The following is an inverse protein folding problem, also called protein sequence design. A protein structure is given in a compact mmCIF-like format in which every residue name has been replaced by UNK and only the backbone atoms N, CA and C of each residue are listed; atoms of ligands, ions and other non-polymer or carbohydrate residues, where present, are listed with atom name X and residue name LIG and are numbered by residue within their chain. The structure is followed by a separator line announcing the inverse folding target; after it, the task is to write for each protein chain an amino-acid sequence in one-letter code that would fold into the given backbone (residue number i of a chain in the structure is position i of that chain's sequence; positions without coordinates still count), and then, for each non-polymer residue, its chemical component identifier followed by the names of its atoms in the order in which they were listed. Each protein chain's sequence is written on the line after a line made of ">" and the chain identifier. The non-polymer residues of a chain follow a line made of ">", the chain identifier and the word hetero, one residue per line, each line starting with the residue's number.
data_IF_439328371512
#
_entry.id   IF_439328371512
#
_cell.length_a   1.000
_cell.length_b   1.000
_cell.length_c   1.000
_cell.angle_alpha   90.00
_cell.angle_beta   90.00
_cell.angle_gamma   90.00
#
_symmetry.space_group_name_H-M   'P 1'
#
loop_
_entity.id
_entity.type
_entity.pdbx_description
1 polymer ?
#
# COMPACT_ATOMS: atom_id res chain seq x y z
N UNK A 1 -8.76 1.82 -37.91
CA UNK A 1 -9.50 2.07 -37.08
C UNK A 1 -9.35 0.85 -35.92
N UNK A 2 -9.46 0.09 -36.14
CA UNK A 2 -9.72 -1.15 -35.16
C UNK A 2 -8.24 -1.44 -34.44
N UNK A 3 -6.75 -1.40 -35.25
CA UNK A 3 -5.83 -1.56 -34.42
C UNK A 3 -5.71 -0.07 -33.67
N UNK A 4 -6.10 0.89 -34.29
CA UNK A 4 -5.70 2.41 -33.43
C UNK A 4 -6.61 1.84 -31.66
N UNK A 5 -7.85 1.55 -32.03
CA UNK A 5 -8.43 1.59 -31.15
C UNK A 5 -8.08 0.69 -29.86
N UNK A 6 -8.28 -0.64 -30.47
CA UNK A 6 -7.61 -1.63 -29.44
C UNK A 6 -6.63 -1.37 -29.13
N UNK A 7 -5.46 -0.75 -29.94
CA UNK A 7 -4.03 -0.68 -29.93
C UNK A 7 -4.24 0.63 -28.78
N UNK A 8 -5.02 1.90 -28.52
CA UNK A 8 -4.78 2.60 -27.70
C UNK A 8 -5.58 2.02 -26.35
N UNK A 9 -6.18 1.32 -26.06
CA UNK A 9 -6.75 0.64 -25.15
C UNK A 9 -6.06 0.10 -24.49
N UNK A 10 -4.92 -1.42 -24.85
CA UNK A 10 -3.79 -1.84 -24.78
C UNK A 10 -2.92 -0.95 -24.02
N UNK A 11 -2.13 0.17 -24.69
CA UNK A 11 -1.46 0.91 -24.06
C UNK A 11 -1.84 1.25 -22.71
N UNK A 12 -3.24 1.91 -22.66
CA UNK A 12 -3.11 2.68 -21.48
C UNK A 12 -3.43 1.36 -20.52
N UNK A 13 -4.10 0.07 -20.38
CA UNK A 13 -4.43 -1.29 -19.98
C UNK A 13 -2.64 -1.12 -19.16
N UNK A 14 -1.72 -1.42 -19.90
CA UNK A 14 -0.20 -1.63 -19.61
C UNK A 14 0.30 -0.47 -19.12
N UNK A 15 -0.10 0.69 -19.34
CA UNK A 15 0.37 1.53 -18.63
C UNK A 15 -0.07 1.93 -16.65
N UNK A 16 -1.21 1.50 -17.10
CA UNK A 16 -1.67 1.16 -15.47
C UNK A 16 -1.20 0.39 -14.57
N UNK A 17 -1.35 -1.16 -15.25
CA UNK A 17 -0.80 -2.30 -14.72
C UNK A 17 0.86 -2.36 -14.21
N UNK A 18 1.56 -1.28 -15.18
CA UNK A 18 3.09 -1.47 -14.82
C UNK A 18 3.46 -0.27 -14.07
N UNK A 19 2.96 0.97 -14.38
CA UNK A 19 2.59 1.73 -13.30
C UNK A 19 2.57 1.28 -11.73
N UNK A 20 1.48 0.48 -11.49
CA UNK A 20 1.85 -0.17 -9.87
C UNK A 20 2.50 -1.07 -9.83
N UNK A 21 3.50 -1.83 -11.15
CA UNK A 21 4.64 -2.54 -10.50
C UNK A 21 5.79 -1.45 -10.16
N UNK A 22 6.17 -0.43 -10.00
CA UNK A 22 6.90 0.48 -9.15
C UNK A 22 7.28 -0.15 -7.51
N UNK A 23 6.25 -0.51 -7.30
CA UNK A 23 6.30 -1.39 -5.21
C UNK A 23 7.57 -2.74 -5.81
N UNK A 24 8.10 -3.05 -6.49
CA UNK A 24 9.05 -4.33 -6.46
C UNK A 24 10.35 -3.40 -6.22
N UNK A 25 11.15 -3.81 -5.41
CA UNK A 25 12.92 -3.53 -5.05
C UNK A 25 13.42 -2.98 -6.80
N UNK A 26 14.17 -2.13 -6.35
CA UNK A 26 15.26 -1.58 -7.27
C UNK A 26 16.20 -2.41 -7.69
N UNK A 27 16.30 -3.09 -9.20
CA UNK A 27 16.10 -2.77 -10.31
C UNK A 27 15.01 -2.86 -10.92
N UNK A 28 14.20 -3.98 -10.49
CA UNK A 28 13.00 -4.58 -10.92
C UNK A 28 11.64 -3.63 -11.02
N UNK A 29 11.62 -3.17 -9.96
CA UNK A 29 10.34 -2.34 -9.86
C UNK A 29 10.11 -0.73 -10.80
N UNK A 30 11.55 -0.74 -11.13
CA UNK A 30 11.52 0.80 -12.43
C UNK A 30 11.71 0.24 -13.76
N UNK A 31 12.19 -0.37 -14.04
CA UNK A 31 13.20 -0.43 -14.69
C UNK A 31 12.24 -1.73 -16.45
N UNK A 32 11.95 -2.33 -15.59
CA UNK A 32 10.82 -3.75 -16.35
C UNK A 32 9.71 -3.39 -17.01
N UNK A 33 8.87 -2.43 -15.77
CA UNK A 33 7.66 -1.80 -16.06
C UNK A 33 8.18 -0.72 -17.45
N UNK A 34 9.03 -0.01 -17.40
CA UNK A 34 9.86 1.17 -18.60
C UNK A 34 9.68 0.15 -19.71
N UNK A 35 10.71 -1.07 -19.93
CA UNK A 35 10.77 -1.81 -20.99
C UNK A 35 9.36 -2.32 -21.72
N UNK A 36 8.80 -3.23 -20.47
CA UNK A 36 7.38 -3.58 -21.05
C UNK A 36 6.25 -2.35 -22.04
N UNK A 37 6.19 -1.73 -21.18
CA UNK A 37 5.66 -0.18 -21.80
C UNK A 37 6.10 0.28 -23.22
N UNK A 38 7.24 0.48 -23.02
CA UNK A 38 8.19 1.02 -24.20
C UNK A 38 7.86 -0.32 -25.31
N UNK A 39 7.92 -1.48 -25.37
CA UNK A 39 8.00 -2.40 -26.37
C UNK A 39 6.05 -2.52 -26.67
N UNK A 40 5.25 -2.35 -25.62
CA UNK A 40 4.17 -2.74 -26.06
C UNK A 40 3.48 -1.09 -27.13
N UNK A 41 3.77 -0.04 -26.56
CA UNK A 41 3.90 0.87 -27.28
C UNK A 41 5.01 1.14 -28.79
N UNK A 42 5.91 0.37 -28.92
CA UNK A 42 6.76 0.19 -29.89
C UNK A 42 5.64 -0.76 -31.29
N UNK A 43 5.07 -2.03 -30.35
CA UNK A 43 3.83 -2.91 -31.29
C UNK A 43 3.37 -2.22 -31.76
N UNK A 44 2.24 -1.81 -30.75
CA UNK A 44 1.29 -1.01 -31.77
C UNK A 44 1.66 0.24 -32.44
N UNK A 45 2.54 1.04 -32.32
CA UNK A 45 2.54 2.05 -32.96
C UNK A 45 3.13 1.35 -34.59
N UNK A 46 3.97 0.11 -34.38
CA UNK A 46 4.06 -0.47 -35.72
C UNK A 46 2.69 -1.57 -36.09
N UNK A 47 2.21 -1.66 -35.44
CA UNK A 47 0.68 -2.18 -36.14
C UNK A 47 -0.42 -0.92 -36.19
N UNK A 48 0.15 0.08 -36.25
CA UNK A 48 -1.07 1.58 -36.75
C UNK A 48 -0.20 1.90 -38.04
N UNK A 49 0.82 2.11 -37.68
CA UNK A 49 1.50 3.19 -38.65
C UNK A 49 1.98 2.22 -39.76
N UNK A 50 2.40 0.94 -39.69
CA UNK A 50 3.12 -0.15 -40.73
C UNK A 50 2.75 0.28 -41.73
N UNK A 51 1.38 -0.23 -42.00
CA UNK A 51 0.74 -0.48 -43.26
C UNK A 51 0.58 0.59 -43.85
N UNK A 52 0.75 1.61 -43.40
CA UNK A 52 0.86 3.34 -43.85
C UNK A 52 2.46 3.20 -44.27
N UNK A 53 3.51 2.96 -44.21
CA UNK A 53 4.99 2.69 -44.30
C UNK A 53 5.29 2.62 -45.93
N UNK A 54 4.26 1.83 -46.99
CA UNK A 54 4.52 1.70 -48.20
C UNK A 54 4.16 2.70 -48.98
N UNK A 55 2.60 3.18 -48.70
CA UNK A 55 2.28 4.18 -49.46
C UNK A 55 2.83 5.70 -48.86
N UNK A 56 3.24 5.88 -47.91
CA UNK A 56 3.61 6.96 -47.15
C UNK A 56 5.48 7.17 -47.88
N UNK A 57 6.19 5.87 -47.74
CA UNK A 57 7.56 5.49 -47.79
C UNK A 57 7.99 6.06 -49.39
N UNK A 58 6.95 5.81 -50.40
CA UNK A 58 7.38 6.98 -51.86
C UNK A 58 8.09 8.14 -51.71
N UNK A 59 7.36 8.43 -50.63
CA UNK A 59 7.32 10.33 -50.04
C UNK A 59 8.73 10.91 -48.92
N UNK A 60 8.31 9.45 -47.87
CA UNK A 60 8.95 9.93 -46.57
C UNK A 60 10.76 9.46 -46.60
N UNK A 61 10.70 8.49 -47.53
CA UNK A 61 12.42 8.15 -47.59
C UNK A 61 13.45 9.13 -47.68
N UNK A 62 12.89 10.55 -48.41
CA UNK A 62 13.68 11.65 -48.30
C UNK A 62 14.18 11.88 -47.03
N UNK A 63 15.83 12.15 -47.12
CA UNK A 63 16.53 12.66 -45.63
C UNK A 63 15.95 13.58 -45.38
N UNK A 64 15.25 14.83 -46.19
CA UNK A 64 15.19 16.38 -45.65
C UNK A 64 13.92 16.32 -44.59
N UNK A 65 12.76 15.15 -44.67
CA UNK A 65 11.71 14.73 -44.54
C UNK A 65 12.04 14.13 -42.72
N UNK A 66 12.32 13.19 -43.14
CA UNK A 66 13.11 12.13 -41.75
C UNK A 66 14.21 13.36 -40.59
N UNK A 67 14.95 14.28 -41.42
CA UNK A 67 15.51 14.98 -40.81
C UNK A 67 14.08 15.86 -39.68
N UNK A 68 13.44 16.47 -40.43
CA UNK A 68 12.04 17.15 -40.30
C UNK A 68 11.08 16.91 -39.22
N UNK A 69 11.13 15.71 -39.01
CA UNK A 69 10.50 14.78 -38.14
C UNK A 69 11.30 14.11 -36.72
N UNK A 70 12.40 14.21 -36.84
CA UNK A 70 13.53 14.25 -35.89
C UNK A 70 13.75 15.53 -35.18
N UNK A 71 13.68 16.47 -35.85
CA UNK A 71 13.49 17.87 -34.91
C UNK A 71 12.12 18.41 -34.46
N UNK A 72 11.25 17.72 -35.16
CA UNK A 72 10.04 18.00 -34.36
C UNK A 72 9.86 17.09 -33.32
N UNK A 73 10.10 15.96 -33.66
CA UNK A 73 10.11 15.00 -32.17
C UNK A 73 10.59 15.38 -31.09
N UNK A 74 12.31 15.66 -31.60
CA UNK A 74 13.54 16.57 -30.13
C UNK A 74 13.00 17.39 -29.66
N UNK A 75 12.24 18.37 -29.87
CA UNK A 75 10.90 19.93 -30.04
C UNK A 75 9.90 19.40 -29.16
N UNK A 76 9.10 18.54 -29.40
CA UNK A 76 7.85 18.11 -28.90
C UNK A 76 8.17 17.49 -27.16
N UNK A 77 9.78 16.74 -27.61
CA UNK A 77 10.12 16.13 -26.13
C UNK A 77 10.67 17.41 -24.94
N UNK A 78 11.40 17.90 -25.94
CA UNK A 78 11.88 18.98 -25.11
C UNK A 78 10.40 20.10 -24.27
N UNK A 79 9.92 20.14 -25.18
CA UNK A 79 8.26 21.25 -24.84
C UNK A 79 7.35 20.34 -23.92
N UNK A 80 7.09 18.49 -23.97
CA UNK A 80 7.04 17.93 -23.24
C UNK A 80 7.54 17.53 -21.79
N UNK A 81 8.52 17.91 -21.81
CA UNK A 81 9.68 18.01 -20.49
C UNK A 81 9.49 19.08 -19.62
N UNK A 82 9.12 20.14 -20.13
CA UNK A 82 8.92 21.63 -19.25
C UNK A 82 7.74 21.62 -18.60
N UNK A 83 6.82 20.67 -18.99
CA UNK A 83 5.24 20.61 -18.06
C UNK A 83 5.42 19.64 -17.09
N UNK A 84 4.96 20.34 -16.19
CA UNK A 84 4.66 19.29 -14.47
C UNK A 84 3.78 18.28 -14.71
N UNK A 85 4.18 17.08 -14.56
CA UNK A 85 3.10 15.84 -15.18
C UNK A 85 2.01 15.53 -13.88
N UNK A 86 1.70 17.02 -13.60
CA UNK A 86 0.24 16.57 -12.86
C UNK A 86 -0.33 17.63 -12.78
N UNK A 87 -1.86 17.23 -12.39
CA UNK A 87 -2.53 18.69 -12.01
C UNK A 87 -3.75 18.09 -11.16
N UNK A 88 -4.89 18.87 -10.95
CA UNK A 88 -6.09 18.73 -9.92
C UNK A 88 -6.96 17.74 -10.50
N UNK A 89 -6.59 17.29 -11.95
CA UNK A 89 -7.42 16.58 -13.01
C UNK A 89 -6.97 14.90 -12.84
N UNK A 90 -5.48 15.37 -12.25
CA UNK A 90 -4.69 13.74 -12.74
C UNK A 90 -3.79 13.86 -11.03
N UNK A 91 -4.05 14.00 -10.35
CA UNK A 91 -3.51 14.27 -9.03
C UNK A 91 -2.69 12.92 -8.84
N UNK A 92 -1.27 13.45 -8.26
CA UNK A 92 -0.34 12.08 -7.87
C UNK A 92 -1.37 12.22 -6.48
N UNK A 93 -1.26 10.22 -6.28
CA UNK A 93 -1.79 9.69 -5.43
C UNK A 93 -0.98 9.36 -4.63
N UNK A 94 -0.82 9.92 -3.13
CA UNK A 94 -0.35 9.48 -2.37
C UNK A 94 -1.20 8.59 -0.42
N UNK A 95 -0.65 7.65 0.18
CA UNK A 95 -1.00 7.06 0.84
C UNK A 95 -0.71 7.64 2.00
N UNK A 96 -1.27 8.31 2.86
CA UNK A 96 -0.83 8.62 4.38
C UNK A 96 -1.59 7.63 5.53
N UNK A 97 -0.55 6.61 6.00
CA UNK A 97 -1.03 6.12 7.34
C UNK A 97 -0.55 6.94 8.61
N UNK A 98 -1.00 6.84 9.74
CA UNK A 98 -0.71 6.92 10.87
C UNK A 98 -1.06 5.55 11.82
N UNK A 99 0.10 5.05 12.23
CA UNK A 99 0.61 3.74 12.36
C UNK A 99 0.65 4.02 14.34
N UNK A 100 0.02 3.22 14.98
CA UNK A 100 -0.52 3.03 16.43
C UNK A 100 0.23 1.83 16.57
N UNK A 101 1.22 1.50 17.22
CA UNK A 101 1.45 0.25 17.47
C UNK A 101 0.92 -0.11 19.29
N UNK A 102 -0.02 -0.69 19.33
CA UNK A 102 -0.36 -0.60 20.81
C UNK A 102 0.26 -2.32 21.86
N UNK A 103 0.64 -2.42 22.62
CA UNK A 103 0.00 -3.67 23.65
C UNK A 103 -0.82 -4.28 23.99
N UNK A 104 -1.62 -3.40 24.37
CA UNK A 104 -3.26 -3.53 25.31
C UNK A 104 -4.02 -2.40 24.65
N UNK A 105 -5.26 -2.53 25.02
CA UNK A 105 -6.43 -1.94 25.15
C UNK A 105 -6.24 -0.06 25.12
N UNK A 106 -4.90 0.19 26.14
CA UNK A 106 -4.93 1.77 26.81
C UNK A 106 -3.70 2.09 26.35
N UNK A 107 -2.31 1.27 26.30
CA UNK A 107 -1.03 1.47 26.06
C UNK A 107 -0.30 1.81 24.50
N UNK A 108 0.04 2.70 24.49
CA UNK A 108 0.97 2.70 22.94
C UNK A 108 2.53 2.56 23.11
N UNK A 109 2.93 1.85 22.63
CA UNK A 109 4.33 1.21 22.64
C UNK A 109 4.99 2.37 21.60
N UNK A 110 4.40 2.48 20.02
CA UNK A 110 5.08 3.56 19.11
C UNK A 110 3.86 3.63 18.28
N UNK A 111 4.23 5.36 17.59
CA UNK A 111 3.54 5.90 16.78
C UNK A 111 4.38 6.53 16.05
N UNK A 112 3.61 6.19 14.26
CA UNK A 112 4.46 6.63 13.42
C UNK A 112 3.53 7.39 12.27
N UNK A 113 4.07 8.18 10.85
CA UNK A 113 3.48 8.19 9.94
C UNK A 113 4.00 8.07 9.11
N UNK A 114 3.83 7.07 7.72
CA UNK A 114 4.16 6.22 7.36
C UNK A 114 3.19 6.86 5.87
N UNK A 115 3.81 7.53 4.70
CA UNK A 115 3.72 7.81 3.43
C UNK A 115 4.47 7.03 2.06
N UNK A 116 3.10 6.53 1.53
CA UNK A 116 3.98 5.92 0.60
C UNK A 116 3.00 6.65 -1.05
N UNK A 117 3.86 6.60 -2.08
CA UNK A 117 3.23 6.83 -3.24
C UNK A 117 2.92 5.33 -4.08
N UNK A 118 1.48 5.36 -5.04
CA UNK A 118 1.26 4.35 -5.49
C UNK A 118 1.34 4.61 -7.18
N UNK A 119 1.83 5.48 -7.59
CA UNK A 119 2.52 5.59 -8.89
C UNK A 119 4.16 5.95 -9.01
N UNK A 120 4.37 6.16 -10.38
CA UNK A 120 5.92 6.04 -10.78
C UNK A 120 6.72 6.91 -10.04
N UNK A 121 6.17 8.25 -10.06
CA UNK A 121 7.34 9.51 -8.98
C UNK A 121 7.21 9.12 -7.07
N UNK A 122 8.46 8.70 -7.08
CA UNK A 122 8.44 8.15 -5.69
C UNK A 122 8.05 9.66 -4.78
N UNK A 123 8.05 9.19 -3.33
CA UNK A 123 7.39 10.01 -2.64
C UNK A 123 8.58 11.39 -2.31
N UNK A 124 10.17 10.47 -2.61
CA UNK A 124 11.12 11.41 -2.57
C UNK A 124 10.45 13.13 -3.55
N UNK A 125 9.73 12.97 -4.70
CA UNK A 125 9.53 14.07 -5.40
C UNK A 125 8.77 14.81 -5.07
N UNK A 126 7.56 13.80 -4.07
CA UNK A 126 6.46 14.67 -3.51
C UNK A 126 7.06 15.97 -2.37
N UNK A 127 8.01 15.34 -1.52
CA UNK A 127 8.75 15.96 -0.47
C UNK A 127 8.86 16.96 -1.02
N UNK A 128 9.79 17.10 -2.08
CA UNK A 128 10.53 18.11 -2.74
C UNK A 128 10.06 19.01 -3.24
N UNK A 129 8.47 19.11 -3.78
CA UNK A 129 7.80 20.24 -4.05
C UNK A 129 6.51 19.94 -2.82
N UNK A 130 6.76 19.72 -1.49
CA UNK A 130 6.03 19.94 -0.61
C UNK A 130 6.99 20.03 0.96
N UNK A 131 7.55 21.72 0.58
CA UNK A 131 8.57 22.15 1.57
C UNK A 131 7.34 22.57 2.94
N UNK A 132 6.00 22.96 2.81
CA UNK A 132 5.86 23.31 4.31
C UNK A 132 5.67 21.52 5.00
N UNK A 133 4.97 20.31 4.26
CA UNK A 133 4.55 18.79 4.86
C UNK A 133 6.29 18.94 5.74
N UNK A 134 7.50 19.07 4.87
CA UNK A 134 8.79 18.38 4.98
C UNK A 134 8.93 19.25 6.38
N UNK A 135 8.93 20.69 6.42
CA UNK A 135 9.51 21.64 7.79
C UNK A 135 8.34 20.66 9.25
N UNK A 136 7.15 21.07 8.56
CA UNK A 136 6.12 20.24 9.46
C UNK A 136 6.80 19.14 10.62
N UNK A 137 6.99 17.86 9.55
CA UNK A 137 7.40 16.89 10.29
C UNK A 137 9.18 16.54 10.58
N UNK A 138 9.58 18.02 10.75
CA UNK A 138 10.85 17.99 11.20
C UNK A 138 12.15 17.31 10.79
N UNK A 139 12.13 17.44 9.55
CA UNK A 139 13.13 16.94 9.21
C UNK A 139 13.92 17.76 8.40
N UNK A 140 15.47 17.97 9.26
CA UNK A 140 16.54 18.72 9.55
C UNK A 140 16.80 18.98 8.05
N UNK A 141 17.28 20.54 7.46
CA UNK A 141 17.52 20.98 6.44
C UNK A 141 18.71 19.86 5.53
N UNK A 142 19.49 19.28 6.40
CA UNK A 142 20.73 18.15 5.80
C UNK A 142 20.01 16.96 5.82
N UNK A 143 18.51 16.44 5.86
CA UNK A 143 18.32 15.18 5.78
C UNK A 143 18.87 14.26 4.07
N UNK A 144 19.30 13.55 4.15
CA UNK A 144 19.96 12.77 3.63
C UNK A 144 18.61 11.34 3.58
N UNK A 145 17.94 11.13 2.13
CA UNK A 145 16.50 10.51 2.60
C UNK A 145 16.83 8.58 1.97
N UNK A 146 18.10 8.75 2.35
CA UNK A 146 18.79 6.92 2.55
C UNK A 146 18.95 6.84 4.10
N UNK A 147 18.69 7.60 4.85
CA UNK A 147 18.53 7.56 6.28
C UNK A 147 17.44 7.13 6.74
N UNK A 148 16.25 7.16 6.24
CA UNK A 148 14.89 7.10 6.32
C UNK A 148 14.39 5.60 6.87
N UNK A 149 14.20 5.17 7.74
CA UNK A 149 13.27 4.04 7.70
C UNK A 149 12.79 3.36 6.83
N UNK A 150 12.69 2.33 6.16
CA UNK A 150 11.38 2.11 4.83
C UNK A 150 10.36 1.47 6.20
N UNK A 151 9.34 1.84 5.91
CA UNK A 151 8.17 0.83 6.42
C UNK A 151 8.54 -0.84 5.88
N UNK A 152 7.94 -1.65 6.85
CA UNK A 152 8.02 -3.03 6.79
C UNK A 152 7.25 -3.21 6.09
N UNK A 153 6.48 -4.30 5.50
CA UNK A 153 5.53 -4.90 4.60
C UNK A 153 4.30 -4.83 5.39
N UNK A 154 4.72 -5.13 6.80
CA UNK A 154 4.44 -6.00 7.94
C UNK A 154 3.29 -4.56 8.49
N UNK A 155 3.71 -3.16 8.29
CA UNK A 155 2.80 -1.90 9.06
C UNK A 155 2.25 -1.57 8.17
N UNK A 156 2.15 -2.27 6.90
CA UNK A 156 0.62 -2.27 5.84
C UNK A 156 0.04 -3.40 5.94
N UNK A 157 0.10 -4.14 6.85
CA UNK A 157 -0.83 -5.47 7.15
C UNK A 157 -2.40 -4.84 7.14
N UNK A 158 -2.68 -3.97 7.63
CA UNK A 158 -4.42 -3.33 7.84
C UNK A 158 -4.90 -3.52 6.57
N UNK A 159 -3.92 -3.07 4.78
CA UNK A 159 -4.65 -3.36 3.72
C UNK A 159 -4.11 -4.01 2.83
N UNK A 160 -4.32 -5.25 3.22
CA UNK A 160 -4.04 -6.93 3.18
C UNK A 160 -5.42 -7.54 2.09
N UNK A 161 -4.74 -7.25 0.49
CA UNK A 161 -3.31 -7.90 -0.10
C UNK A 161 -2.84 -7.05 -0.65
N UNK A 162 -2.83 -6.16 -0.68
CA UNK A 162 -1.91 -5.03 -1.05
C UNK A 162 -1.13 -3.99 -0.45
N UNK A 163 -0.71 -4.43 0.75
CA UNK A 163 0.68 -4.12 1.55
C UNK A 163 1.52 -4.35 1.44
N UNK A 164 2.22 -4.85 0.29
CA UNK A 164 3.44 -5.14 -0.80
C UNK A 164 3.48 -4.19 -1.35
N UNK A 165 2.55 -3.39 -1.88
CA UNK A 165 2.60 -1.63 -2.45
C UNK A 165 3.06 -1.12 -2.32
N UNK A 166 2.84 -0.81 -0.52
CA UNK A 166 3.82 0.31 -0.30
C UNK A 166 5.28 -0.29 0.83
N UNK A 167 5.97 -1.18 0.71
CA UNK A 167 6.76 -1.72 0.90
C UNK A 167 7.96 -0.71 1.15
N UNK A 168 8.00 0.48 0.36
CA UNK A 168 8.93 1.53 0.17
C UNK A 168 8.52 2.71 0.82
N UNK A 169 7.73 2.83 1.64
CA UNK A 169 7.41 3.85 1.99
C UNK A 169 8.07 4.62 3.19
N UNK A 170 8.13 6.08 3.17
CA UNK A 170 8.78 6.61 4.21
C UNK A 170 8.02 6.60 5.86
N UNK A 171 8.98 6.50 7.04
CA UNK A 171 8.16 6.26 8.09
C UNK A 171 9.24 7.32 9.06
N UNK A 172 8.20 8.21 9.98
CA UNK A 172 8.32 9.29 10.53
C UNK A 172 7.89 9.35 11.90
N UNK A 173 8.50 9.36 12.70
CA UNK A 173 8.56 8.91 14.38
C UNK A 173 6.95 10.19 14.65
N UNK A 174 5.75 10.26 15.18
CA UNK A 174 4.44 10.93 15.50
C UNK A 174 4.59 11.01 17.09
N UNK A 175 4.18 11.77 17.66
CA UNK A 175 3.79 12.15 19.34
C UNK A 175 2.58 11.44 19.77
N UNK A 176 2.47 10.69 20.64
CA UNK A 176 1.40 9.80 21.08
C UNK A 176 -0.06 10.38 21.28
N UNK A 177 0.64 11.41 21.89
CA UNK A 177 -0.09 12.23 23.31
C UNK A 177 -1.49 12.57 22.72
N UNK A 178 -1.84 12.70 21.21
CA UNK A 178 -3.25 12.74 20.87
C UNK A 178 -3.86 11.65 20.75
N UNK A 179 -3.14 10.94 20.61
CA UNK A 179 -4.24 9.45 20.30
C UNK A 179 -4.86 9.12 21.27
N UNK A 180 -4.50 9.24 22.65
CA UNK A 180 -5.04 9.19 24.26
C UNK A 180 -6.25 10.12 24.42
N UNK A 181 -6.53 11.21 23.81
CA UNK A 181 -7.71 12.05 23.98
C UNK A 181 -8.50 11.73 23.14
N UNK A 182 -8.27 11.29 22.08
CA UNK A 182 -9.55 10.70 20.82
C UNK A 182 -9.75 9.05 21.22
N UNK A 183 -9.27 8.61 21.61
CA UNK A 183 -9.40 6.33 21.73
C UNK A 183 -9.59 6.59 23.18
N UNK A 184 -10.85 6.16 23.86
CA UNK A 184 -10.87 5.67 25.01
C UNK A 184 -10.27 4.18 25.10
N UNK A 185 -10.16 3.30 24.49
CA UNK A 185 -9.80 2.49 24.33
C UNK A 185 -9.42 1.67 23.01
N UNK A 186 -8.13 1.07 22.27
CA UNK A 186 -7.81 0.60 21.21
C UNK A 186 -8.44 -0.91 20.82
N UNK A 187 -7.99 -1.08 19.71
CA UNK A 187 -8.27 -2.67 19.04
C UNK A 187 -7.49 -3.57 20.17
N UNK A 188 -8.60 -4.41 20.68
CA UNK A 188 -7.34 -5.45 21.55
C UNK A 188 -8.17 -7.05 21.44
N UNK A 189 -7.31 -7.66 21.49
CA UNK A 189 -7.86 -9.24 21.11
C UNK A 189 -7.42 -10.00 22.29
N UNK A 190 -7.72 -10.78 23.23
CA UNK A 190 -7.86 -11.32 24.59
C UNK A 190 -9.01 -12.60 24.31
N UNK A 191 -8.19 -13.35 25.40
CA UNK A 191 -8.79 -14.39 25.67
C UNK A 191 -10.26 -14.52 26.87
N UNK A 192 -11.29 -15.01 25.94
CA UNK A 192 -12.68 -14.98 26.85
C UNK A 192 -13.05 -16.23 27.52
N UNK A 193 -12.26 -17.25 27.18
CA UNK A 193 -12.26 -18.71 28.06
C UNK A 193 -10.76 -19.62 28.48
N UNK A 194 -11.24 -20.21 29.58
CA UNK A 194 -9.96 -20.98 29.46
C UNK A 194 -9.50 -21.94 28.46
N UNK A 195 -8.56 -22.62 27.97
CA UNK A 195 -8.02 -23.07 26.71
C UNK A 195 -8.57 -24.63 26.87
N UNK A 196 -8.80 -24.88 26.01
CA UNK A 196 -9.77 -26.32 26.21
C UNK A 196 -8.67 -27.33 25.62
N UNK A 197 -8.15 -28.85 26.14
CA UNK A 197 -7.56 -29.41 25.69
C UNK A 197 -7.86 -30.59 25.08
N UNK A 198 -8.25 -30.65 23.16
CA UNK A 198 -9.46 -31.83 23.26
C UNK A 198 -8.92 -33.11 23.06
N UNK A 199 -9.78 -33.97 22.57
CA UNK A 199 -9.17 -35.42 22.28
C UNK A 199 -7.93 -35.43 21.07
N UNK A 200 -6.76 -35.79 21.17
CA UNK A 200 -5.77 -36.08 20.57
C UNK A 200 -4.58 -34.83 20.49
N UNK A 201 -4.62 -34.27 21.01
CA UNK A 201 -3.49 -32.99 21.48
C UNK A 201 -3.58 -31.89 21.15
N UNK A 202 -4.69 -32.02 20.34
CA UNK A 202 -5.33 -30.75 19.79
C UNK A 202 -5.69 -29.21 21.17
N UNK A 203 -5.48 -28.15 20.73
CA UNK A 203 -5.76 -27.10 21.72
C UNK A 203 -6.47 -26.16 21.10
N UNK A 204 -7.45 -25.87 22.09
CA UNK A 204 -8.46 -24.68 21.50
C UNK A 204 -8.67 -23.34 22.19
N UNK A 205 -8.56 -22.32 21.39
CA UNK A 205 -8.18 -21.20 22.35
C UNK A 205 -9.54 -20.04 21.71
N UNK A 206 -10.28 -19.57 22.58
CA UNK A 206 -11.57 -18.65 22.84
C UNK A 206 -11.29 -17.69 22.58
N UNK A 207 -11.09 -16.76 21.75
CA UNK A 207 -10.85 -15.34 21.84
C UNK A 207 -11.63 -14.66 21.20
N UNK A 208 -11.71 -13.38 21.80
CA UNK A 208 -12.80 -12.67 21.79
C UNK A 208 -12.11 -10.97 21.18
N UNK A 209 -12.12 -10.07 20.23
CA UNK A 209 -11.81 -9.23 19.13
C UNK A 209 -13.06 -8.14 19.55
N UNK A 210 -12.28 -7.15 20.27
CA UNK A 210 -12.95 -5.58 20.29
C UNK A 210 -12.31 -4.76 20.00
N UNK A 211 -13.29 -3.82 18.68
CA UNK A 211 -12.64 -2.26 17.90
C UNK A 211 -11.90 -1.48 19.04
N UNK A 212 -12.90 -1.82 20.36
CA UNK A 212 -12.58 -0.41 21.35
C UNK A 212 -13.42 0.88 21.38
N UNK A 213 -12.84 2.09 21.27
CA UNK A 213 -13.40 3.05 20.94
C UNK A 213 -12.70 3.69 19.38
N UNK A 214 -12.72 3.14 18.19
CA UNK A 214 -12.64 3.26 17.10
C UNK A 214 -13.59 3.75 16.62
N UNK A 215 -14.01 5.09 15.59
CA UNK A 215 -15.14 5.62 15.16
C UNK A 215 -15.34 4.62 13.84
N UNK A 216 -14.51 5.16 13.24
CA UNK A 216 -14.75 4.75 11.54
C UNK A 216 -14.27 3.60 10.63
N UNK A 217 -14.78 2.63 11.19
CA UNK A 217 -13.75 1.01 10.84
C UNK A 217 -13.65 0.62 9.61
N UNK A 218 -12.80 0.64 8.63
CA UNK A 218 -12.70 0.34 7.44
C UNK A 218 -13.08 -1.42 7.84
N UNK A 219 -12.18 -2.01 7.97
CA UNK A 219 -11.50 -3.38 7.92
C UNK A 219 -10.43 -3.66 8.94
N UNK A 220 -10.80 -4.70 9.94
CA UNK A 220 -9.92 -5.22 10.28
C UNK A 220 -9.10 -6.56 9.88
N UNK A 221 -8.45 -6.97 9.63
CA UNK A 221 -6.67 -8.17 9.46
C UNK A 221 -6.66 -9.04 10.71
N UNK A 222 -6.18 -9.94 10.54
CA UNK A 222 -5.75 -10.61 11.86
C UNK A 222 -4.70 -11.61 10.46
N UNK A 223 -3.94 -11.81 11.11
CA UNK A 223 -2.75 -12.35 10.64
C UNK A 223 -2.04 -13.25 11.71
N UNK A 224 -2.53 -14.70 11.40
CA UNK A 224 -2.13 -15.89 11.99
C UNK A 224 -1.09 -17.00 11.86
N UNK A 225 -0.10 -16.96 12.43
CA UNK A 225 0.76 -18.02 12.24
C UNK A 225 1.31 -19.19 13.66
N UNK A 226 1.55 -20.12 13.39
CA UNK A 226 2.17 -21.47 13.93
C UNK A 226 1.10 -22.42 13.71
N UNK A 227 1.38 -23.42 14.79
CA UNK A 227 0.32 -24.87 14.61
C UNK A 227 -0.86 -24.76 14.39
N UNK A 228 -1.12 -23.58 13.14
CA UNK A 228 -3.01 -23.79 13.33
C UNK A 228 -3.07 -24.66 12.79
N UNK A 229 -4.62 -25.14 12.72
CA UNK A 229 -5.50 -26.81 12.31
C UNK A 229 -6.82 -26.55 12.13
N UNK A 230 -7.41 -25.23 12.93
CA UNK A 230 -8.70 -24.81 11.98
C UNK A 230 -8.95 -23.96 13.24
N UNK A 231 -9.69 -22.93 12.35
CA UNK A 231 -10.66 -21.78 13.21
C UNK A 231 -11.96 -21.87 12.76
N UNK A 232 -12.87 -21.29 13.64
CA UNK A 232 -14.32 -21.41 13.85
C UNK A 232 -15.07 -20.54 12.48
N UNK A 233 -13.89 -19.67 11.89
CA UNK A 233 -13.95 -19.11 10.33
C UNK A 233 -14.31 -20.31 9.42
N UNK A 234 -15.29 -20.05 8.35
CA UNK A 234 -15.18 -20.69 7.21
C UNK A 234 -15.22 -22.09 7.29
N UNK A 235 -16.44 -22.61 8.09
CA UNK A 235 -16.83 -23.76 7.69
C UNK A 235 -15.41 -24.85 8.69
N UNK A 236 -14.69 -24.53 9.34
CA UNK A 236 -13.70 -25.38 10.50
C UNK A 236 -12.29 -25.38 9.42
N UNK A 237 -12.33 -24.36 8.18
CA UNK A 237 -11.37 -24.87 7.10
C UNK A 237 -10.27 -23.90 6.88
N UNK A 238 -9.02 -23.92 7.02
CA UNK A 238 -7.96 -23.10 6.92
C UNK A 238 -7.84 -22.73 5.25
N UNK A 239 -7.93 -21.15 4.77
CA UNK A 239 -7.17 -20.69 3.79
C UNK A 239 -6.38 -21.07 3.05
N UNK A 240 -5.74 -20.87 2.10
CA UNK A 240 -4.44 -21.34 1.25
C UNK A 240 -3.49 -20.35 2.33
N UNK A 241 -2.49 -20.80 2.88
CA UNK A 241 -1.53 -20.04 3.89
C UNK A 241 -0.70 -19.14 2.80
N UNK A 242 -0.41 -17.58 3.24
CA UNK A 242 0.45 -16.88 2.30
C UNK A 242 2.08 -17.56 3.32
N UNK A 243 2.96 -16.97 2.42
CA UNK A 243 4.20 -17.39 2.56
C UNK A 243 4.98 -16.07 2.99
N UNK A 244 5.52 -15.67 3.08
CA UNK A 244 6.96 -14.69 2.83
C UNK A 244 8.32 -15.36 3.07
N UNK A 245 8.75 -15.55 0.99
CA UNK A 245 9.79 -16.63 1.25
C UNK A 245 9.59 -18.30 2.64
N UNK A 246 10.70 -18.46 3.03
CA UNK A 246 10.95 -19.77 3.91
C UNK A 246 10.37 -19.63 5.53
N UNK A 247 9.46 -18.13 5.29
CA UNK A 247 8.68 -18.02 6.63
C UNK A 247 7.52 -19.24 6.87
N UNK A 248 7.22 -19.11 8.20
CA UNK A 248 6.51 -19.86 8.55
C UNK A 248 4.78 -19.31 8.02
N UNK A 249 4.12 -20.52 8.12
CA UNK A 249 2.67 -20.58 7.08
C UNK A 249 2.03 -19.34 7.33
N UNK A 250 1.21 -18.38 6.96
CA UNK A 250 0.50 -17.40 7.86
C UNK A 250 -0.82 -17.47 6.94
N UNK A 251 -2.16 -17.42 8.12
CA UNK A 251 -3.18 -17.96 7.83
C UNK A 251 -4.12 -16.26 8.37
N UNK A 252 -4.29 -15.56 7.26
CA UNK A 252 -4.71 -14.29 6.77
C UNK A 252 -6.28 -14.05 6.90
N UNK A 253 -7.24 -13.66 7.97
CA UNK A 253 -8.99 -13.15 8.02
C UNK A 253 -8.78 -12.26 7.85
N UNK A 254 -9.69 -11.55 7.20
CA UNK A 254 -10.26 -10.53 7.26
C UNK A 254 -12.02 -9.80 7.48
N UNK A 255 -11.94 -9.01 8.52
CA UNK A 255 -13.47 -9.06 9.11
C UNK A 255 -13.56 -7.39 8.50
N UNK A 256 -14.82 -7.55 8.05
CA UNK A 256 -15.23 -5.07 7.48
C UNK A 256 -16.63 -5.25 7.78
N UNK A 257 -16.26 -4.24 8.44
CA UNK A 257 -17.61 -3.54 9.26
C UNK A 257 -17.72 -2.83 10.43
N UNK A 258 -18.83 -1.55 10.39
CA UNK A 258 -18.51 -1.53 12.11
C UNK A 258 -19.23 -2.76 12.55
N UNK A 259 -18.87 -3.40 14.06
CA UNK A 259 -19.65 -4.15 14.62
C UNK A 259 -19.47 -3.28 16.16
N UNK A 260 -21.13 -2.85 16.45
CA UNK A 260 -21.37 -2.74 18.07
C UNK A 260 -20.96 -3.99 18.80
N UNK A 261 -20.74 -5.07 18.68
CA UNK A 261 -20.73 -6.21 19.31
C UNK A 261 -19.07 -6.64 19.08
N UNK A 262 -18.93 -7.35 19.92
CA UNK A 262 -17.18 -8.01 20.11
C UNK A 262 -17.13 -9.02 19.69
N UNK A 263 -16.64 -9.66 18.43
CA UNK A 263 -15.99 -10.93 17.64
C UNK A 263 -15.44 -11.95 18.52
N UNK A 264 -16.65 -12.81 18.83
CA UNK A 264 -16.26 -14.18 19.31
C UNK A 264 -15.79 -15.36 18.18
N UNK A 265 -14.48 -15.75 18.26
CA UNK A 265 -14.12 -16.92 17.63
C UNK A 265 -13.24 -17.80 18.38
N UNK A 266 -12.68 -19.04 17.76
CA UNK A 266 -12.30 -19.89 18.00
C UNK A 266 -11.09 -20.48 17.23
N UNK A 267 -10.01 -20.58 17.76
CA UNK A 267 -8.88 -21.29 16.91
C UNK A 267 -8.26 -22.45 17.66
N UNK A 268 -8.06 -23.44 16.73
CA UNK A 268 -7.24 -24.58 17.28
C UNK A 268 -6.09 -25.17 16.55
N UNK A 269 -5.15 -25.77 17.71
CA UNK A 269 -3.57 -25.81 17.64
C UNK A 269 -3.01 -27.28 17.44
N UNK A 270 -2.42 -27.80 16.56
CA UNK A 270 -2.50 -28.84 16.65
C UNK A 270 -0.91 -29.44 17.39
N UNK A 271 -0.35 -28.18 18.18
CA UNK A 271 0.76 -28.66 18.89
C UNK A 271 0.55 -27.81 20.56
N UNK A 272 1.35 -28.11 21.06
CA UNK A 272 1.78 -26.82 22.46
C UNK A 272 2.37 -25.53 22.04
N UNK A 273 3.00 -25.60 20.75
CA UNK A 273 3.51 -24.33 20.43
C UNK A 273 2.66 -22.73 19.95
N UNK A 274 3.54 -22.11 20.75
CA UNK A 274 2.28 -20.93 20.51
C UNK A 274 2.04 -20.54 19.02
N UNK A 275 0.97 -19.96 19.12
CA UNK A 275 -0.04 -19.11 17.97
C UNK A 275 0.18 -17.81 18.54
N UNK A 276 1.11 -17.18 17.40
CA UNK A 276 0.96 -15.66 17.08
C UNK A 276 -0.30 -15.02 16.36
N UNK A 277 -0.67 -13.99 16.78
CA UNK A 277 -1.94 -12.97 15.80
C UNK A 277 -1.68 -11.99 15.79
N UNK A 278 -1.19 -11.57 14.85
CA UNK A 278 -0.76 -10.19 14.41
C UNK A 278 -2.69 -9.06 14.17
N UNK A 279 -2.73 -8.47 14.65
CA UNK A 279 -3.66 -7.27 14.26
C UNK A 279 -3.57 -6.17 13.59
N UNK A 280 -4.19 -6.06 12.99
CA UNK A 280 -4.51 -4.26 12.20
C UNK A 280 -5.59 -3.90 11.62
N UNK A 281 -6.02 -3.06 12.35
CA UNK A 281 -7.63 -2.20 12.50
C UNK A 281 -7.41 -0.89 11.79
N UNK A 282 -8.09 -0.74 10.57
CA UNK A 282 -8.17 0.68 10.38
C UNK A 282 -8.93 1.32 10.61
N UNK A 283 -8.70 2.73 10.96
CA UNK A 283 -10.34 3.58 11.12
C UNK A 283 -9.67 4.89 10.35
N UNK A 284 -11.23 5.17 9.40
CA UNK A 284 -10.81 6.34 8.25
C UNK A 284 -10.73 7.58 8.88
N UNK A 285 -11.11 7.54 10.44
CA UNK A 285 -11.60 8.82 11.08
C UNK A 285 -9.80 9.50 11.45
N UNK A 286 -9.88 10.68 11.07
CA UNK A 286 -8.60 11.48 10.68
C UNK A 286 -8.64 12.89 12.60
N UNK A 287 -7.57 12.28 12.90
CA UNK A 287 -7.30 13.23 14.13
C UNK A 287 -6.64 14.83 13.66
N UNK A 288 -7.06 15.75 14.30
CA UNK A 288 -6.36 17.43 14.13
C UNK A 288 -4.94 17.24 13.45
N UNK A 289 -4.23 16.37 13.98
CA UNK A 289 -2.80 16.41 13.68
C UNK A 289 -2.60 15.98 11.67
N UNK A 290 -3.35 14.44 11.94
CA UNK A 290 -3.43 14.26 10.51
C UNK A 290 -4.25 15.25 9.58
N UNK A 291 -5.41 15.98 9.83
CA UNK A 291 -5.93 16.79 9.26
C UNK A 291 -4.83 18.13 8.42
N UNK A 292 -4.44 18.23 9.86
CA UNK A 292 -3.08 19.80 9.64
C UNK A 292 -1.91 18.93 8.47
N UNK A 293 -1.66 17.99 8.71
CA UNK A 293 -0.60 17.32 7.39
C UNK A 293 -0.99 16.82 6.51
N UNK A 294 -2.26 16.54 6.11
CA UNK A 294 -2.73 16.12 4.71
C UNK A 294 -3.11 17.63 4.18
N UNK A 295 -3.32 18.85 5.00
CA UNK A 295 -3.72 20.22 4.18
C UNK A 295 -2.29 20.44 3.90
N UNK A 296 -1.18 20.50 4.11
CA UNK A 296 0.13 20.65 3.70
C UNK A 296 0.38 19.93 2.78
N UNK A 297 0.26 18.76 1.57
CA UNK A 297 0.26 18.71 0.32
C UNK A 297 -0.37 19.50 -0.60
N UNK A 298 0.98 20.31 -1.61
CA UNK A 298 0.31 20.80 -2.75
C UNK A 298 -0.98 20.16 -3.15
N UNK A 299 -1.69 20.92 -4.00
CA UNK A 299 -3.38 20.84 -4.55
C UNK A 299 -3.39 19.69 -5.77
N UNK A 300 -2.14 19.36 -6.37
CA UNK A 300 -1.93 18.56 -7.43
C UNK A 300 -1.14 16.68 -7.06
N UNK A 301 -2.00 16.86 -5.52
CA UNK A 301 -1.55 15.63 -4.53
C UNK A 301 -2.96 15.10 -4.36
N UNK A 302 -3.56 14.48 -4.67
CA UNK A 302 -4.69 13.95 -3.85
C UNK A 302 -4.13 12.66 -2.56
N UNK A 303 -4.64 12.77 -1.28
CA UNK A 303 -4.15 12.03 -0.36
C UNK A 303 -5.19 11.49 0.75
N UNK A 304 -5.07 10.09 0.15
CA UNK A 304 -5.64 8.66 0.77
C UNK A 304 -5.28 8.89 2.32
N UNK A 305 -5.92 9.22 3.67
CA UNK A 305 -5.35 9.30 4.87
C UNK A 305 -6.49 8.29 5.69
N UNK A 306 -5.58 7.92 6.84
CA UNK A 306 -6.20 7.05 7.64
C UNK A 306 -5.66 6.26 8.63
N UNK A 307 -6.00 6.03 9.91
CA UNK A 307 -5.33 5.72 11.17
C UNK A 307 -5.20 4.04 10.81
N UNK A 308 -4.15 3.26 11.44
CA UNK A 308 -3.97 1.58 11.79
C UNK A 308 -3.50 1.56 12.98
N UNK A 309 -4.11 0.63 13.38
CA UNK A 309 -3.67 -0.12 15.11
C UNK A 309 -3.36 -0.91 14.80
N UNK A 310 -2.05 -1.58 15.46
CA UNK A 310 -1.43 -2.84 15.14
C UNK A 310 -0.77 -3.51 16.33
N UNK A 311 -1.53 -4.73 17.23
CA UNK A 311 -0.93 -5.47 18.18
C UNK A 311 -0.76 -6.79 17.48
N UNK A 312 0.27 -7.31 18.59
CA UNK A 312 0.46 -8.66 18.02
C UNK A 312 0.23 -9.35 19.67
N UNK A 313 -0.26 -10.47 19.84
CA UNK A 313 -0.53 -11.59 20.63
C UNK A 313 -0.22 -13.19 20.72
N UNK A 314 0.27 -13.38 21.86
CA UNK A 314 1.05 -14.55 21.31
C UNK A 314 -0.10 -15.61 23.04
N UNK A 315 -0.57 -16.70 22.45
CA UNK A 315 -1.58 -17.46 23.20
C UNK A 315 -0.75 -19.11 22.95
#
# INVERSE_FOLDING_TARGET
>A
MYAVYFGGFLIIFVLEKMGMSGSHPSPYGNFIPDVLVAAVIGVVSGWCIGPLIPIVGQHLARQSIMQLLLHVGILSLAVSSQFFPYSTEAPKRVVFQHTIWNADSSQILSSSYDFATTDSNSMLFVFKHAPELTRELHTDTNFSFHSVDKAHPDDWMGIFPVSFLFSTSFKFPAKPEFIMDQYKSFPVLFNHKPQELLSGGYRRIYLEFSLGSTKEVWVSVLNITGPLFRWSFANNKLPAPEKDGDGPPSYICRLSGASSENWTFWLEASSSEKIRIELGVIDQHLTEPQLKLKGLFPEWVDVTAYSSFRSTYLF
#
